data_IF_202588208792
#
_entry.id   IF_202588208792
#
_cell.length_a   1.000
_cell.length_b   1.000
_cell.length_c   1.000
_cell.angle_alpha   90.00
_cell.angle_beta   90.00
_cell.angle_gamma   90.00
#
_symmetry.space_group_name_H-M   'P 1'
#
loop_
_entity.id
_entity.type
_entity.pdbx_description
1 polymer ?
#
# COMPACT_ATOMS: atom_id res chain seq x y z
N UNK A 1 22.48 -0.58 19.57
CA UNK A 1 21.92 -1.90 18.72
C UNK A 1 21.31 -1.37 17.53
N UNK A 2 22.43 -1.48 16.75
CA UNK A 2 22.04 -1.39 15.27
C UNK A 2 20.70 -2.25 14.47
N UNK A 3 19.71 -1.47 14.58
CA UNK A 3 18.31 -2.06 14.42
C UNK A 3 18.41 -2.77 12.68
N UNK A 4 17.34 -3.69 12.57
CA UNK A 4 17.75 -4.98 11.70
C UNK A 4 17.09 -4.28 10.30
N UNK A 5 17.70 -3.16 9.60
CA UNK A 5 17.28 -2.36 8.67
C UNK A 5 18.30 -3.10 7.35
N UNK A 6 19.84 -3.88 7.69
CA UNK A 6 20.07 -4.25 6.70
C UNK A 6 19.32 -5.89 5.72
N UNK A 7 18.46 -5.95 6.69
CA UNK A 7 17.79 -7.43 6.09
C UNK A 7 16.41 -7.18 5.20
N UNK A 8 15.96 -5.75 5.38
CA UNK A 8 14.98 -5.51 4.31
C UNK A 8 15.14 -4.74 3.05
N UNK A 9 16.47 -4.55 2.94
CA UNK A 9 16.82 -3.71 1.51
C UNK A 9 16.99 -4.67 0.31
N UNK A 10 17.19 -6.10 0.56
CA UNK A 10 17.35 -6.66 -0.56
C UNK A 10 16.15 -6.53 -1.77
N UNK A 11 14.69 -5.85 -1.50
CA UNK A 11 13.61 -6.22 -2.54
C UNK A 11 13.44 -4.28 -2.90
N UNK A 12 13.96 -3.47 -2.55
CA UNK A 12 13.57 -2.22 -2.80
C UNK A 12 14.38 -1.23 -3.88
N UNK A 13 14.57 -0.80 -4.87
CA UNK A 13 15.66 -0.01 -5.56
C UNK A 13 16.38 0.81 -5.02
N UNK A 14 17.86 0.50 -5.06
CA UNK A 14 18.33 1.86 -4.39
C UNK A 14 18.38 2.65 -5.08
N UNK A 15 17.37 3.71 -4.48
CA UNK A 15 17.05 5.37 -4.75
C UNK A 15 18.72 5.92 -4.67
N UNK A 16 18.77 6.67 -6.03
CA UNK A 16 20.01 7.64 -6.23
C UNK A 16 19.11 8.59 -5.66
N UNK A 17 19.62 9.72 -4.55
CA UNK A 17 19.61 10.78 -4.53
C UNK A 17 18.55 11.68 -4.73
N UNK A 18 17.29 11.92 -4.38
CA UNK A 18 16.83 12.78 -4.00
C UNK A 18 16.00 12.91 -2.73
N UNK A 19 16.21 14.09 -1.43
CA UNK A 19 15.83 13.20 -0.66
C UNK A 19 15.40 15.15 -0.05
N UNK A 20 13.91 14.71 0.28
CA UNK A 20 13.05 15.96 0.18
C UNK A 20 12.23 15.61 1.99
N UNK A 21 12.06 16.93 2.43
CA UNK A 21 11.65 16.80 3.61
C UNK A 21 9.97 16.87 3.05
N UNK A 22 9.01 16.23 4.20
CA UNK A 22 7.57 15.70 3.49
C UNK A 22 6.79 17.10 3.10
N UNK A 23 7.30 18.33 3.45
CA UNK A 23 6.79 19.72 3.55
C UNK A 23 6.96 20.10 2.26
N UNK A 24 8.03 19.65 1.60
CA UNK A 24 8.63 20.17 0.04
C UNK A 24 7.54 19.22 -0.62
N UNK A 25 7.44 17.76 -0.64
CA UNK A 25 6.98 17.08 -1.49
C UNK A 25 5.44 18.16 -2.18
N UNK A 26 4.50 18.43 -1.51
CA UNK A 26 3.51 19.44 -1.83
C UNK A 26 3.41 20.81 -2.13
N UNK A 27 4.54 21.26 -1.98
CA UNK A 27 4.91 23.07 -2.21
C UNK A 27 5.58 22.72 -3.89
N UNK A 28 5.69 22.31 -4.07
CA UNK A 28 6.63 21.92 -5.42
C UNK A 28 6.07 21.47 -6.80
N UNK A 29 6.49 21.30 -7.94
CA UNK A 29 6.05 20.45 -9.14
C UNK A 29 6.33 19.09 -8.93
N UNK A 30 7.07 18.63 -7.80
CA UNK A 30 7.58 17.18 -7.60
C UNK A 30 6.37 16.04 -7.57
N UNK A 31 5.39 16.44 -7.44
CA UNK A 31 3.72 15.40 -7.48
C UNK A 31 3.89 15.19 -9.12
N UNK A 32 3.89 16.08 -10.06
CA UNK A 32 2.92 16.13 -11.34
C UNK A 32 4.67 15.60 -12.12
N UNK A 33 5.92 15.92 -11.87
CA UNK A 33 7.17 15.16 -11.93
C UNK A 33 7.18 14.10 -12.21
N UNK A 34 6.95 13.31 -11.13
CA UNK A 34 6.90 12.14 -10.40
C UNK A 34 5.58 11.07 -11.09
N UNK A 35 5.09 11.48 -11.82
CA UNK A 35 3.82 11.45 -12.38
C UNK A 35 4.01 10.74 -13.74
N UNK A 36 4.65 11.87 -14.50
CA UNK A 36 5.42 12.17 -15.29
C UNK A 36 6.65 11.40 -15.73
N UNK A 37 7.35 10.82 -14.77
CA UNK A 37 8.11 10.39 -14.71
C UNK A 37 7.89 8.63 -15.81
N UNK A 38 6.98 8.39 -15.67
CA UNK A 38 6.26 7.11 -15.56
C UNK A 38 5.98 7.02 -16.79
N UNK A 39 5.81 7.95 -17.76
CA UNK A 39 4.80 8.40 -18.94
C UNK A 39 5.54 6.95 -20.31
N UNK A 40 6.87 6.97 -20.01
CA UNK A 40 7.85 6.10 -21.77
C UNK A 40 7.37 4.79 -21.11
N UNK A 41 7.54 4.19 -19.70
CA UNK A 41 7.67 2.70 -19.36
C UNK A 41 6.40 2.41 -19.12
N UNK A 42 4.59 3.16 -18.75
CA UNK A 42 3.57 2.85 -18.79
C UNK A 42 2.48 3.09 -19.94
N UNK A 43 3.03 4.25 -21.06
CA UNK A 43 2.47 4.54 -22.03
C UNK A 43 1.06 4.83 -21.74
N UNK A 44 0.45 5.04 -20.70
CA UNK A 44 -0.65 5.54 -20.11
C UNK A 44 -1.45 6.84 -20.51
N UNK A 45 -2.04 7.31 -20.58
CA UNK A 45 -2.71 8.99 -20.82
C UNK A 45 -2.59 9.55 -19.15
N UNK A 46 -2.02 11.09 -19.49
CA UNK A 46 -1.97 11.31 -18.02
C UNK A 46 -2.71 10.94 -16.47
N UNK A 47 -4.02 11.25 -16.76
CA UNK A 47 -4.65 10.82 -15.90
C UNK A 47 -4.59 9.76 -15.21
N UNK A 48 -4.62 8.85 -16.84
CA UNK A 48 -4.54 7.11 -15.74
C UNK A 48 -3.09 6.93 -15.14
N UNK A 49 -2.26 7.49 -15.87
CA UNK A 49 -0.69 7.32 -14.98
C UNK A 49 -0.74 8.05 -13.77
N UNK A 50 -1.80 8.97 -13.26
CA UNK A 50 -1.37 9.87 -12.32
C UNK A 50 -1.80 8.72 -11.00
N UNK A 51 -3.37 7.92 -11.44
CA UNK A 51 -4.02 7.34 -11.04
C UNK A 51 -3.30 5.70 -10.44
N UNK A 52 -1.99 5.56 -11.93
CA UNK A 52 -1.04 4.18 -11.19
C UNK A 52 0.46 4.61 -10.36
N UNK A 53 0.34 5.72 -10.47
CA UNK A 53 1.87 6.66 -10.02
C UNK A 53 1.17 6.38 -8.00
N UNK A 54 0.30 6.82 -7.95
CA UNK A 54 -0.97 6.95 -6.71
C UNK A 54 -0.72 5.68 -5.96
N UNK A 55 -1.35 4.25 -6.49
CA UNK A 55 -1.19 2.81 -6.25
C UNK A 55 0.29 2.87 -6.20
N UNK A 56 1.20 3.08 -7.04
CA UNK A 56 2.98 2.76 -6.71
C UNK A 56 3.07 3.25 -5.71
N UNK A 57 3.26 4.58 -5.20
CA UNK A 57 3.55 5.37 -4.33
C UNK A 57 2.77 4.99 -2.95
N UNK A 58 1.82 4.66 -3.19
CA UNK A 58 1.40 4.35 -1.60
C UNK A 58 1.77 2.51 -1.38
N UNK A 59 1.97 1.77 -2.41
CA UNK A 59 2.62 0.67 -2.09
C UNK A 59 4.21 1.10 -1.36
N UNK A 60 4.70 1.44 -2.19
CA UNK A 60 6.43 1.50 -2.13
C UNK A 60 6.73 2.44 -0.81
N UNK A 61 5.75 3.34 0.14
CA UNK A 61 6.03 4.36 1.28
C UNK A 61 5.24 3.26 2.18
N UNK A 62 4.24 2.98 1.59
CA UNK A 62 3.30 2.21 3.16
C UNK A 62 3.96 0.82 3.26
N UNK A 63 4.21 -0.05 2.52
CA UNK A 63 4.11 -1.33 2.81
C UNK A 63 5.95 -1.77 3.68
N UNK A 64 6.49 -0.93 3.67
CA UNK A 64 7.76 -1.23 4.24
C UNK A 64 7.43 -0.87 6.03
N UNK A 65 6.87 -0.18 6.21
CA UNK A 65 6.66 0.11 7.61
C UNK A 65 5.46 -0.78 7.86
N UNK A 66 4.28 -1.16 7.03
CA UNK A 66 3.68 -1.84 8.14
C UNK A 66 4.16 -3.30 7.74
N UNK A 67 4.92 -3.69 7.16
CA UNK A 67 5.68 -5.46 7.55
C UNK A 67 6.75 -5.06 8.60
N UNK A 68 7.12 -3.82 9.02
CA UNK A 68 7.44 -3.76 10.45
C UNK A 68 6.31 -3.52 11.64
N UNK A 69 5.03 -3.30 11.52
CA UNK A 69 3.89 -3.55 12.72
C UNK A 69 3.89 -4.42 12.52
N UNK A 70 4.05 -5.90 11.72
CA UNK A 70 3.18 -7.09 11.86
C UNK A 70 4.65 -7.86 12.28
N UNK A 71 6.01 -8.01 11.71
CA UNK A 71 6.81 -8.58 11.39
C UNK A 71 7.81 -8.57 13.02
N UNK A 72 7.90 -7.66 13.21
CA UNK A 72 9.14 -6.71 14.46
C UNK A 72 8.68 -5.81 15.40
N UNK A 73 7.31 -5.61 15.50
CA UNK A 73 6.50 -5.13 16.70
C UNK A 73 7.22 -3.54 16.96
N UNK A 74 7.47 -3.00 15.76
CA UNK A 74 7.67 -1.35 15.15
C UNK A 74 7.12 -1.12 14.65
N UNK A 75 6.49 0.31 15.45
CA UNK A 75 5.38 1.20 14.43
C UNK A 75 6.21 2.27 14.28
N UNK A 76 6.11 2.36 12.74
CA UNK A 76 7.26 3.48 12.14
C UNK A 76 5.98 4.82 12.26
N UNK A 77 6.50 6.09 12.51
CA UNK A 77 5.60 7.09 11.74
C UNK A 77 5.18 7.32 10.32
N UNK A 78 3.90 7.60 10.06
CA UNK A 78 3.82 7.77 8.80
C UNK A 78 3.36 9.28 8.53
N UNK A 79 4.20 10.31 9.30
CA UNK A 79 3.94 11.90 9.23
C UNK A 79 4.88 12.00 8.27
N UNK A 80 5.11 12.47 7.05
CA UNK A 80 6.02 12.35 6.22
C UNK A 80 6.50 13.93 6.17
N UNK A 81 5.97 14.79 7.20
CA UNK A 81 6.81 16.33 7.48
C UNK A 81 8.16 15.70 8.33
N UNK A 82 7.82 14.52 9.41
CA UNK A 82 8.78 14.18 10.34
C UNK A 82 9.68 13.44 9.39
N UNK A 83 9.77 12.68 8.28
CA UNK A 83 10.15 11.87 7.84
C UNK A 83 10.88 12.44 6.39
N UNK A 84 11.57 11.46 5.39
CA UNK A 84 12.20 11.40 4.25
C UNK A 84 11.50 11.01 3.26
N UNK A 85 10.66 11.64 2.44
CA UNK A 85 10.68 11.22 0.84
C UNK A 85 11.67 11.27 0.03
N UNK A 86 11.85 9.55 -0.61
CA UNK A 86 12.86 9.77 -1.61
C UNK A 86 12.19 9.32 -3.30
N UNK A 87 12.70 10.08 -4.05
CA UNK A 87 12.01 9.65 -5.54
C UNK A 87 13.16 9.23 -6.71
N UNK A 88 12.87 7.97 -7.50
CA UNK A 88 13.44 7.57 -8.42
C UNK A 88 13.11 7.31 -10.19
N UNK A 89 12.67 8.59 -10.39
CA UNK A 89 12.06 8.46 -11.93
C UNK A 89 10.61 8.46 -11.35
N UNK A 90 9.87 7.57 -11.33
CA UNK A 90 8.31 7.20 -11.65
C UNK A 90 8.50 6.27 -9.71
N UNK A 91 9.16 5.81 -9.27
CA UNK A 91 9.46 5.47 -8.11
C UNK A 91 9.54 6.24 -6.76
N UNK A 92 9.23 5.73 -6.16
CA UNK A 92 9.05 6.42 -4.69
C UNK A 92 9.06 5.76 -3.40
N UNK A 93 10.37 6.30 -2.62
CA UNK A 93 10.50 5.84 -1.26
C UNK A 93 10.00 6.75 0.25
N UNK A 94 9.73 6.25 1.55
CA UNK A 94 9.83 6.74 2.83
C UNK A 94 10.49 6.19 3.72
N UNK A 95 11.46 7.37 4.95
CA UNK A 95 12.36 6.96 5.65
C UNK A 95 11.85 7.47 6.62
N UNK A 96 11.67 7.27 8.13
CA UNK A 96 11.59 7.53 9.17
C UNK A 96 12.49 7.14 10.34
N UNK A 97 12.57 8.21 10.90
CA UNK A 97 13.07 7.62 12.51
C UNK A 97 12.97 7.92 13.72
N UNK A 98 11.03 8.06 13.56
CA UNK A 98 10.48 8.26 14.88
C UNK A 98 9.38 6.89 14.60
N UNK A 99 8.74 6.66 15.55
CA UNK A 99 7.93 6.13 16.07
C UNK A 99 6.43 6.66 15.98
N UNK A 100 5.20 5.99 15.70
CA UNK A 100 4.01 6.47 16.35
C UNK A 100 3.66 5.95 17.71
N UNK A 101 2.58 6.38 17.70
CA UNK A 101 2.05 5.46 19.44
C UNK A 101 1.46 4.30 19.14
N UNK A 102 0.67 4.34 18.37
CA UNK A 102 0.24 2.89 17.30
C UNK A 102 -0.14 2.72 16.33
N UNK A 103 -0.62 1.64 15.72
CA UNK A 103 -0.65 1.33 14.44
C UNK A 103 -2.24 2.47 14.25
N UNK A 104 -3.14 2.96 14.97
CA UNK A 104 -4.04 3.34 14.32
C UNK A 104 -3.45 5.06 14.21
N UNK A 105 -2.66 5.45 15.03
CA UNK A 105 -2.13 7.04 15.36
C UNK A 105 -1.21 7.09 13.59
N UNK A 106 -0.87 5.88 13.47
CA UNK A 106 0.07 5.94 12.11
C UNK A 106 -0.57 6.07 11.06
N UNK A 107 -1.80 5.42 11.03
CA UNK A 107 -3.36 5.49 10.18
C UNK A 107 -3.33 6.94 10.18
N UNK A 108 -3.55 7.59 11.06
CA UNK A 108 -3.89 9.62 11.10
C UNK A 108 -3.30 10.16 10.49
N UNK A 109 -1.69 9.89 10.83
CA UNK A 109 -0.61 10.80 10.86
C UNK A 109 -0.52 10.49 9.00
N UNK A 110 -0.72 9.11 8.22
CA UNK A 110 -0.77 8.82 6.63
C UNK A 110 -1.90 9.99 6.33
N UNK A 111 -3.12 10.08 6.86
CA UNK A 111 -4.31 10.56 6.62
C UNK A 111 -3.56 12.37 6.49
N UNK A 112 -3.18 12.83 7.32
CA UNK A 112 -2.18 14.02 6.94
C UNK A 112 -1.74 14.57 6.13
N UNK A 113 -0.57 13.54 6.11
CA UNK A 113 0.96 13.59 5.28
C UNK A 113 0.25 13.04 3.93
N UNK A 114 -1.41 12.30 3.48
CA UNK A 114 -1.20 12.27 1.85
C UNK A 114 -2.46 13.26 1.41
N UNK A 115 -3.13 13.67 2.43
CA UNK A 115 -4.26 14.57 1.76
C UNK A 115 -4.14 16.16 0.92
N UNK A 116 -2.36 16.89 1.46
CA UNK A 116 -2.46 17.65 0.29
C UNK A 116 -2.09 17.16 -0.99
N UNK A 117 -1.31 15.52 -1.16
CA UNK A 117 -1.09 14.92 -2.76
C UNK A 117 -1.76 15.16 -3.20
N UNK A 118 -3.03 13.88 -2.80
CA UNK A 118 -4.35 13.98 -3.02
C UNK A 118 -5.27 15.49 -3.71
N UNK A 119 -5.21 16.54 -3.14
CA UNK A 119 -5.53 17.53 -3.41
C UNK A 119 -4.49 18.26 -4.77
N UNK A 120 -2.89 18.14 -4.88
CA UNK A 120 -2.26 18.34 -5.88
C UNK A 120 -2.91 17.39 -7.32
N UNK A 121 -2.62 16.19 -6.65
CA UNK A 121 -3.34 14.89 -8.00
C UNK A 121 -5.24 15.43 -8.49
N UNK A 122 -5.71 16.15 -7.68
CA UNK A 122 -7.53 15.94 -8.28
C UNK A 122 -6.80 17.42 -8.90
N UNK A 123 -6.25 18.31 -8.59
CA UNK A 123 -6.39 19.64 -9.15
C UNK A 123 -5.14 19.71 -10.29
N UNK A 124 -4.29 18.76 -10.71
CA UNK A 124 -3.74 18.80 -12.11
C UNK A 124 -3.97 17.17 -12.98
N UNK A 125 -4.48 16.82 -12.71
CA UNK A 125 -4.82 15.54 -13.41
C UNK A 125 -6.35 15.40 -13.09
N UNK A 126 -6.99 15.78 -12.52
CA UNK A 126 -8.15 15.61 -12.92
C UNK A 126 -9.19 14.49 -11.96
N UNK A 127 -8.14 13.98 -11.23
CA UNK A 127 -8.70 12.55 -10.25
C UNK A 127 -9.59 13.07 -9.31
N UNK A 128 -10.67 11.96 -8.87
CA UNK A 128 -11.59 12.35 -7.19
C UNK A 128 -10.83 11.63 -6.58
N UNK A 129 -11.01 12.85 -5.24
CA UNK A 129 -10.54 12.38 -4.22
C UNK A 129 -11.21 10.92 -3.74
N UNK A 130 -12.16 10.32 -3.79
CA UNK A 130 -12.68 8.84 -3.34
C UNK A 130 -11.97 8.12 -3.95
N UNK A 131 -11.68 7.96 -4.96
CA UNK A 131 -10.70 7.00 -5.61
C UNK A 131 -9.50 6.75 -4.79
N UNK A 132 -8.44 7.97 -4.82
CA UNK A 132 -7.76 8.17 -4.31
C UNK A 132 -7.08 7.63 -2.63
N UNK A 133 -8.46 7.98 -2.18
CA UNK A 133 -8.31 7.02 -0.29
C UNK A 133 -9.05 5.81 -0.39
N UNK A 134 -9.39 5.46 -1.02
CA UNK A 134 -9.39 3.73 -1.20
C UNK A 134 -8.84 3.72 -1.97
N UNK A 135 -7.56 4.10 -2.62
CA UNK A 135 -6.39 3.52 -2.98
C UNK A 135 -5.07 3.26 -1.83
N UNK A 136 -5.36 4.30 -0.57
CA UNK A 136 -4.83 4.60 -0.25
C UNK A 136 -5.14 3.25 1.41
N UNK A 137 -6.18 3.23 1.42
CA UNK A 137 -6.76 1.97 2.20
C UNK A 137 -6.69 1.02 2.08
N UNK A 138 -6.44 0.67 -0.04
CA UNK A 138 -5.92 -0.79 -0.02
C UNK A 138 -4.52 -0.83 0.47
N UNK A 139 -3.55 0.22 -0.12
CA UNK A 139 -2.06 -0.26 0.03
C UNK A 139 -2.03 -0.74 1.61
N UNK A 140 -2.67 0.44 2.69
CA UNK A 140 -2.37 -0.75 3.84
C UNK A 140 -3.07 -1.81 4.51
N UNK A 141 -4.19 -2.33 3.85
CA UNK A 141 -4.37 -3.48 3.93
C UNK A 141 -3.94 -4.60 3.63
N UNK A 142 -3.60 -4.44 2.18
CA UNK A 142 -2.73 -5.22 1.96
C UNK A 142 -1.57 -5.58 2.02
N UNK A 143 -0.86 -4.67 2.32
CA UNK A 143 0.45 -4.57 3.47
C UNK A 143 0.49 -5.26 4.74
N UNK A 144 -0.77 -5.28 4.98
CA UNK A 144 -0.63 -6.11 6.36
C UNK A 144 -1.33 -7.12 6.78
N UNK A 145 -2.01 -6.98 5.10
CA UNK A 145 -2.59 -8.65 5.00
C UNK A 145 -1.13 -9.72 4.81
N UNK A 146 -0.29 -9.01 3.21
CA UNK A 146 0.78 -9.93 3.11
C UNK A 146 1.86 -9.65 4.36
N UNK A 147 1.90 -9.23 5.17
CA UNK A 147 3.08 -9.26 5.99
C UNK A 147 2.36 -10.27 7.35
N UNK A 148 1.18 -10.05 7.66
CA UNK A 148 0.54 -11.38 8.48
C UNK A 148 0.67 -12.86 7.70
N UNK A 149 -0.08 -13.02 6.74
CA UNK A 149 0.79 -14.82 6.15
C UNK A 149 2.07 -14.87 5.74
N UNK A 150 2.83 -14.10 5.47
CA UNK A 150 4.10 -14.09 5.21
C UNK A 150 4.80 -14.56 7.11
N UNK A 151 4.39 -13.21 7.99
CA UNK A 151 5.00 -13.84 9.52
C UNK A 151 3.84 -15.15 10.15
N UNK A 152 3.64 -15.97 9.12
CA UNK A 152 2.44 -17.08 9.96
C UNK A 152 1.61 -16.52 11.00
N UNK A 153 1.60 -15.32 11.02
CA UNK A 153 -0.07 -14.51 12.02
C UNK A 153 -1.15 -13.69 11.14
N UNK A 154 -1.71 -14.32 10.60
CA UNK A 154 -2.59 -13.30 9.69
C UNK A 154 -3.85 -13.00 10.63
N UNK A 155 -3.51 -12.92 11.69
CA UNK A 155 -4.56 -12.19 13.02
C UNK A 155 -4.16 -11.21 13.25
N UNK A 156 -2.90 -11.24 13.72
CA UNK A 156 -2.04 -10.12 13.39
C UNK A 156 -1.71 -8.80 12.64
N UNK A 157 -2.03 -9.57 11.24
CA UNK A 157 -1.77 -8.73 10.01
C UNK A 157 -3.19 -8.28 9.94
N UNK A 158 -4.68 -8.50 9.94
CA UNK A 158 -5.82 -7.99 10.11
C UNK A 158 -6.14 -6.93 11.18
N UNK A 159 -5.14 -7.10 12.83
CA UNK A 159 -5.37 -5.97 13.54
C UNK A 159 -4.73 -5.05 13.42
N UNK A 160 -3.62 -5.38 12.60
CA UNK A 160 -3.19 -3.97 12.10
C UNK A 160 -3.74 -3.23 10.92
N UNK A 161 -4.34 -3.94 10.07
CA UNK A 161 -4.79 -3.34 9.24
C UNK A 161 -6.41 -2.73 9.55
N UNK A 162 -6.60 -3.11 10.25
CA UNK A 162 -7.98 -2.46 11.14
C UNK A 162 -7.50 -1.68 11.66
N UNK A 163 -6.71 -1.18 12.55
CA UNK A 163 -6.17 -0.12 13.40
C UNK A 163 -5.61 0.75 12.06
N UNK A 164 -4.78 0.86 11.52
CA UNK A 164 -4.49 1.62 10.44
C UNK A 164 -5.56 2.18 9.85
N UNK A 165 -6.26 1.32 9.31
CA UNK A 165 -7.86 2.27 8.88
C UNK A 165 -8.61 2.84 9.48
N UNK A 166 -8.97 2.71 10.58
CA UNK A 166 -9.51 3.04 11.63
C UNK A 166 -9.51 4.51 11.74
N UNK A 167 -7.71 4.77 11.84
CA UNK A 167 -6.72 5.56 11.60
C UNK A 167 -6.94 6.58 11.03
N UNK A 168 -6.62 5.93 9.61
CA UNK A 168 -7.07 6.57 8.40
C UNK A 168 -8.08 7.76 8.01
N UNK A 169 -9.53 6.93 8.98
CA UNK A 169 -10.59 7.72 8.91
C UNK A 169 -11.08 7.58 7.55
N UNK A 170 -10.67 7.28 6.49
CA UNK A 170 -11.39 7.87 5.23
C UNK A 170 -10.88 6.13 4.14
N UNK A 171 -12.26 6.05 3.59
CA UNK A 171 -11.92 4.60 2.86
C UNK A 171 -13.03 4.17 2.80
N UNK A 172 -13.34 3.15 2.12
CA UNK A 172 -14.93 2.11 2.41
C UNK A 172 -14.86 0.82 3.62
N UNK A 173 -16.13 0.82 3.96
CA UNK A 173 -15.40 -0.26 5.06
C UNK A 173 -15.04 -1.56 4.34
N UNK A 174 -14.27 -1.96 4.77
CA UNK A 174 -13.68 -3.59 4.65
C UNK A 174 -13.56 -4.84 5.08
N UNK A 175 -14.16 -5.85 4.18
CA UNK A 175 -14.25 -7.21 5.12
C UNK A 175 -12.80 -7.84 4.58
N UNK A 176 -12.61 -8.25 5.22
CA UNK A 176 -11.84 -9.92 5.12
C UNK A 176 -12.23 -11.32 4.58
N UNK A 177 -11.70 -11.57 3.85
CA UNK A 177 -11.86 -13.52 3.76
C UNK A 177 -10.57 -13.88 3.64
N UNK A 178 -11.05 -15.19 4.03
CA UNK A 178 -9.57 -16.50 4.27
C UNK A 178 -9.64 -18.04 3.79
N UNK A 179 -8.76 -18.29 3.10
CA UNK A 179 -8.40 -19.23 2.67
C UNK A 179 -7.60 -20.49 3.75
N UNK A 180 -9.31 -21.67 4.07
CA UNK A 180 -8.90 -22.79 4.90
C UNK A 180 -8.93 -24.03 4.46
N UNK A 181 -8.24 -24.90 3.81
CA UNK A 181 -8.04 -26.29 3.44
C UNK A 181 -9.18 -26.27 2.21
N UNK A 182 -8.07 -24.79 1.13
CA UNK A 182 -8.98 -24.68 0.22
C UNK A 182 -10.18 -24.26 -0.01
N UNK A 183 -11.23 -23.92 0.72
CA UNK A 183 -12.02 -23.30 0.81
C UNK A 183 -11.97 -21.66 1.17
N UNK A 184 -12.77 -21.03 0.87
CA UNK A 184 -12.75 -19.57 0.85
C UNK A 184 -14.45 -19.16 1.86
N UNK A 185 -13.79 -18.40 3.42
CA UNK A 185 -14.64 -17.95 4.20
C UNK A 185 -14.48 -16.51 4.18
N UNK A 186 -15.61 -16.12 5.42
CA UNK A 186 -15.48 -14.78 6.00
C UNK A 186 -14.18 -15.21 6.99
N UNK A 187 -13.06 -14.05 7.54
CA UNK A 187 -11.91 -14.17 8.33
C UNK A 187 -12.82 -14.53 9.51
N UNK A 188 -12.29 -14.94 10.72
CA UNK A 188 -12.99 -15.06 12.16
C UNK A 188 -11.12 -15.29 12.68
N UNK A 189 -10.85 -14.58 13.92
CA UNK A 189 -9.74 -14.69 14.82
C UNK A 189 -9.42 -15.69 15.23
N UNK A 190 -11.21 -16.83 15.16
CA UNK A 190 -10.42 -18.17 15.59
C UNK A 190 -9.82 -19.17 15.20
N UNK A 191 -9.69 -18.62 13.38
CA UNK A 191 -8.72 -19.11 12.79
C UNK A 191 -7.27 -19.18 12.82
N UNK A 192 -6.91 -18.55 13.77
CA UNK A 192 -5.39 -18.90 14.04
C UNK A 192 -4.61 -18.53 12.93
N UNK A 193 -3.20 -18.93 12.80
CA UNK A 193 -2.40 -19.11 11.97
C UNK A 193 -2.54 -20.68 10.92
N UNK A 194 -3.36 -20.98 10.67
CA UNK A 194 -4.37 -22.09 9.54
C UNK A 194 -4.74 -21.36 8.54
N UNK A 195 -4.53 -20.11 8.28
CA UNK A 195 -5.52 -20.23 6.93
C UNK A 195 -4.57 -18.73 6.45
N UNK A 196 -5.07 -18.74 4.94
CA UNK A 196 -4.54 -17.44 4.31
C UNK A 196 -5.40 -15.87 4.43
N UNK A 197 -5.05 -14.96 4.83
CA UNK A 197 -6.10 -13.98 4.72
C UNK A 197 -5.83 -13.17 3.44
N UNK A 198 -6.74 -12.84 2.66
CA UNK A 198 -6.89 -11.64 1.39
C UNK A 198 -8.37 -10.58 1.55
N UNK A 199 -8.06 -9.50 1.05
CA UNK A 199 -9.32 -8.85 0.98
C UNK A 199 -9.56 -8.25 -0.19
N UNK A 200 -10.24 -7.69 -0.88
CA UNK A 200 -10.44 -7.03 -2.52
C UNK A 200 -10.22 -5.69 -2.64
N UNK A 201 -9.66 -5.16 -3.53
CA UNK A 201 -9.42 -4.08 -3.98
C UNK A 201 -10.54 -3.65 -4.14
N UNK A 202 -10.88 -2.05 -3.43
CA UNK A 202 -11.47 -1.12 -3.75
C UNK A 202 -11.53 -0.13 -4.71
N UNK A 203 -10.37 -0.04 -5.23
CA UNK A 203 -10.22 0.98 -6.62
C UNK A 203 -9.44 0.50 -7.42
N UNK A 204 -9.08 0.55 -8.45
CA UNK A 204 -8.54 0.08 -9.94
C UNK A 204 -7.15 1.03 -9.78
N UNK A 205 -5.65 0.29 -9.54
CA UNK A 205 -4.60 1.33 -10.64
C UNK A 205 -4.48 1.40 -11.72
N UNK A 206 -5.51 0.62 -12.96
CA UNK A 206 -5.63 1.02 -14.29
C UNK A 206 -4.73 0.51 -15.08
N UNK A 207 -3.55 -0.11 -13.99
CA UNK A 207 -1.99 -1.03 -14.69
C UNK A 207 -2.59 -1.82 -16.21
N UNK A 208 -3.74 -2.17 -15.71
CA UNK A 208 -4.14 -3.55 -16.98
C UNK A 208 -4.19 -2.75 -18.38
N UNK A 209 -4.28 -1.50 -18.48
CA UNK A 209 -4.44 -0.26 -19.83
C UNK A 209 -3.18 -0.11 -20.64
N UNK A 210 -1.91 -0.49 -19.32
CA UNK A 210 -0.58 -0.19 -19.86
C UNK A 210 -0.37 -1.61 -21.06
N UNK A 211 0.48 -1.06 -22.49
CA UNK A 211 0.47 -2.23 -23.13
C UNK A 211 1.62 -3.23 -23.07
N UNK A 212 0.96 -4.61 -22.78
CA UNK A 212 1.58 -5.92 -22.71
C UNK A 212 1.21 -6.08 -20.74
N UNK A 213 0.44 -5.00 -20.23
CA UNK A 213 0.40 -5.78 -18.68
C UNK A 213 -0.94 -6.07 -18.79
N UNK A 214 -1.35 -7.18 -17.57
CA UNK A 214 -2.96 -8.27 -17.31
C UNK A 214 -3.19 -7.44 -16.24
N UNK A 215 -4.69 -8.47 -15.87
CA UNK A 215 -4.98 -7.71 -14.66
C UNK A 215 -4.14 -8.89 -13.63
N UNK A 216 -3.46 -7.95 -12.35
CA UNK A 216 -2.67 -8.25 -11.28
C UNK A 216 -4.30 -9.48 -10.42
N UNK A 217 -3.46 -10.41 -9.12
CA UNK A 217 -3.84 -11.39 -8.66
C UNK A 217 -5.25 -9.50 -7.74
N UNK A 218 -4.80 -9.20 -7.49
CA UNK A 218 -6.01 -7.99 -6.87
C UNK A 218 -6.35 -7.40 -7.15
N UNK A 219 -6.54 -6.96 -8.59
CA UNK A 219 -7.20 -6.28 -9.59
C UNK A 219 -8.66 -6.25 -9.30
N UNK A 220 -9.85 -5.12 -9.42
CA UNK A 220 -11.17 -5.05 -8.75
C UNK A 220 -11.54 -5.39 -10.08
N UNK A 221 -11.03 -5.37 -11.25
CA UNK A 221 -11.61 -6.01 -12.66
C UNK A 221 -11.09 -7.62 -12.88
N UNK A 222 -10.86 -8.18 -12.29
CA UNK A 222 -10.57 -9.65 -11.96
C UNK A 222 -11.78 -10.60 -12.01
N UNK A 223 -12.09 -11.52 -12.75
CA UNK A 223 -13.73 -12.35 -12.48
C UNK A 223 -13.77 -12.62 -11.01
N UNK A 224 -14.33 -12.64 -10.03
CA UNK A 224 -14.73 -13.48 -8.98
C UNK A 224 -14.12 -14.96 -9.11
N UNK A 225 -14.78 -15.80 -9.97
CA UNK A 225 -14.69 -17.07 -10.02
C UNK A 225 -12.94 -17.14 -10.20
N UNK A 226 -12.57 -16.43 -10.57
CA UNK A 226 -11.18 -16.33 -11.00
C UNK A 226 -10.25 -15.92 -10.41
N UNK A 227 -10.27 -14.74 -9.70
CA UNK A 227 -9.85 -14.22 -8.37
C UNK A 227 -10.02 -15.40 -6.99
N UNK A 228 -10.67 -16.18 -6.97
CA UNK A 228 -11.21 -17.28 -6.08
C UNK A 228 -10.18 -18.21 -5.80
N UNK A 229 -10.12 -19.28 -7.10
CA UNK A 229 -9.03 -20.10 -7.61
C UNK A 229 -7.43 -19.39 -7.43
N UNK A 230 -7.26 -17.90 -7.59
CA UNK A 230 -5.81 -17.77 -7.33
C UNK A 230 -5.37 -17.64 -5.86
N UNK A 231 -6.69 -17.04 -5.35
CA UNK A 231 -6.21 -17.04 -3.93
C UNK A 231 -6.22 -18.27 -3.31
N UNK A 232 -6.73 -19.48 -3.44
CA UNK A 232 -6.48 -20.87 -2.67
C UNK A 232 -5.05 -20.99 -3.70
N UNK A 233 -4.99 -21.17 -5.00
CA UNK A 233 -3.53 -21.72 -5.27
C UNK A 233 -2.11 -20.79 -4.65
N UNK A 234 -2.59 -19.85 -4.08
CA UNK A 234 -1.43 -18.80 -3.47
C UNK A 234 -1.39 -19.25 -2.08
N UNK A 235 -2.73 -19.06 -1.16
CA UNK A 235 -2.75 -20.16 -0.12
C UNK A 235 -2.31 -21.77 -0.58
N UNK A 236 -2.02 -22.57 -1.10
CA UNK A 236 -1.49 -23.79 -1.24
C UNK A 236 -0.16 -23.43 -1.40
N UNK A 237 0.40 -22.17 -2.01
CA UNK A 237 1.62 -22.29 -2.77
C UNK A 237 2.46 -21.27 -0.95
N UNK A 238 2.21 -21.10 -0.20
CA UNK A 238 2.42 -20.51 1.06
C UNK A 238 2.86 -21.39 2.24
N UNK A 239 2.47 -22.22 2.09
CA UNK A 239 2.48 -23.77 2.94
C UNK A 239 3.31 -24.57 2.17
#
# INVERSE_FOLDING_TARGET
MSLPWASLVADSPRFEQFVFGGSEVTGTDWVPESVRAGAEQFRLPERQLAQLWWYSFGNSVIAPAVHLMVGYEAIPSLDFSAGRVTREGFWCGFHTEQSAESAKAAGAELAESVAPLIDVLGSTFELRPAPLWALTADALRQSALEAGNENFDPVLGVEVARDLIAGLGKGAEVDFSAVVDGEIMAFDPSLGDGCFVFARRMSCCMVYRSPGSGLCTSCPKRPDARREADMIALADSAY
#
